data_IF_487317284463
#
_entry.id   IF_487317284463
#
_cell.length_a   1.000
_cell.length_b   1.000
_cell.length_c   1.000
_cell.angle_alpha   90.00
_cell.angle_beta   90.00
_cell.angle_gamma   90.00
#
_symmetry.space_group_name_H-M   'P 1'
#
loop_
_entity.id
_entity.type
_entity.pdbx_description
1 polymer ?
#
# COMPACT_ATOMS: atom_id res chain seq x y z
N UNK A 1 -38.03 16.59 -7.75
CA UNK A 1 -36.71 16.45 -8.26
C UNK A 1 -36.08 17.35 -8.79
N UNK A 2 -36.48 18.12 -10.11
CA UNK A 2 -35.69 18.94 -10.29
C UNK A 2 -34.52 19.84 -9.98
N UNK A 3 -35.11 20.29 -8.78
CA UNK A 3 -34.63 21.39 -8.16
C UNK A 3 -33.45 20.63 -6.99
N UNK A 4 -33.71 19.51 -6.66
CA UNK A 4 -32.44 18.44 -5.61
C UNK A 4 -31.53 18.41 -7.09
N UNK A 5 -31.40 17.83 -8.37
CA UNK A 5 -31.20 17.09 -9.29
C UNK A 5 -30.46 18.61 -9.69
N UNK A 6 -30.66 20.09 -9.65
CA UNK A 6 -29.65 20.89 -10.08
C UNK A 6 -28.75 21.19 -9.19
N UNK A 7 -29.51 21.21 -7.93
CA UNK A 7 -28.50 21.54 -6.95
C UNK A 7 -27.17 20.75 -6.48
N UNK A 8 -27.35 19.66 -6.93
CA UNK A 8 -26.52 18.40 -6.86
C UNK A 8 -25.62 18.48 -8.02
N UNK A 9 -26.10 19.01 -9.30
CA UNK A 9 -25.01 19.31 -10.27
C UNK A 9 -24.62 20.70 -9.61
N UNK A 10 -25.01 21.39 -9.43
CA UNK A 10 -24.11 23.44 -9.02
C UNK A 10 -23.52 22.84 -7.82
N UNK A 11 -23.69 21.68 -7.23
CA UNK A 11 -22.65 21.34 -5.83
C UNK A 11 -21.58 20.77 -6.10
N UNK A 12 -21.57 19.62 -7.05
CA UNK A 12 -21.03 18.81 -7.88
C UNK A 12 -19.92 19.55 -8.69
N UNK A 13 -20.34 20.64 -9.52
CA UNK A 13 -19.62 21.76 -10.30
C UNK A 13 -18.30 22.63 -9.17
N UNK A 14 -19.11 23.10 -8.03
CA UNK A 14 -18.40 23.60 -7.48
C UNK A 14 -17.16 22.72 -6.56
N UNK A 15 -17.53 21.52 -6.22
CA UNK A 15 -16.83 20.64 -5.64
C UNK A 15 -15.37 20.40 -6.51
N UNK A 16 -15.98 20.10 -7.85
CA UNK A 16 -14.90 19.83 -8.68
C UNK A 16 -13.65 21.43 -8.89
N UNK A 17 -14.34 22.59 -8.98
CA UNK A 17 -13.73 23.83 -9.36
C UNK A 17 -12.89 23.48 -7.81
N UNK A 18 -13.10 23.88 -6.50
CA UNK A 18 -12.73 23.79 -5.41
C UNK A 18 -11.61 23.08 -5.36
N UNK A 19 -12.14 21.73 -5.21
CA UNK A 19 -10.84 20.51 -5.73
C UNK A 19 -9.74 21.18 -6.56
N UNK A 20 -10.10 21.60 -7.67
CA UNK A 20 -9.06 21.79 -8.95
C UNK A 20 -8.03 23.13 -8.44
N UNK A 21 -8.95 23.93 -7.52
CA UNK A 21 -8.19 25.18 -6.73
C UNK A 21 -7.30 24.30 -5.68
N UNK A 22 -7.73 23.60 -4.51
CA UNK A 22 -6.72 23.12 -3.54
C UNK A 22 -6.04 22.43 -4.34
N UNK A 23 -6.21 21.17 -5.01
CA UNK A 23 -5.00 20.70 -5.74
C UNK A 23 -3.78 21.85 -6.60
N UNK A 24 -4.03 22.60 -6.89
CA UNK A 24 -2.94 23.58 -7.60
C UNK A 24 -2.26 23.79 -6.59
N UNK A 25 -3.12 23.81 -5.53
CA UNK A 25 -2.37 24.76 -3.96
C UNK A 25 -1.41 23.97 -3.35
N UNK A 26 -2.10 23.00 -2.92
CA UNK A 26 -1.31 21.47 -2.57
C UNK A 26 -0.03 21.38 -3.48
N UNK A 27 0.12 21.29 -4.99
CA UNK A 27 0.93 21.02 -5.39
C UNK A 27 2.02 22.07 -5.90
N UNK A 28 1.68 23.35 -5.88
CA UNK A 28 3.12 24.63 -5.36
C UNK A 28 3.09 24.34 -4.25
N UNK A 29 2.99 24.12 -3.11
CA UNK A 29 3.26 24.14 -1.65
C UNK A 29 4.34 23.07 -1.52
N UNK A 30 3.90 21.83 -2.18
CA UNK A 30 4.76 20.46 -2.24
C UNK A 30 6.08 20.95 -3.23
N UNK A 31 6.06 21.19 -4.52
CA UNK A 31 7.18 22.42 -5.57
C UNK A 31 7.82 22.76 -4.22
N UNK A 32 7.44 23.98 -3.97
CA UNK A 32 8.26 24.95 -3.27
C UNK A 32 8.71 24.01 -1.94
N UNK A 33 8.49 22.95 -1.32
CA UNK A 33 8.96 22.10 -0.17
C UNK A 33 9.99 21.73 -0.83
N UNK A 34 10.22 21.74 -2.33
CA UNK A 34 11.43 20.63 -2.36
C UNK A 34 11.22 19.25 -2.62
N UNK A 35 9.82 19.31 -2.75
CA UNK A 35 9.35 17.90 -3.52
C UNK A 35 8.70 17.98 -5.07
N UNK A 36 9.43 18.20 -5.77
CA UNK A 36 9.37 18.77 -7.42
C UNK A 36 9.11 17.65 -8.13
N UNK A 37 8.99 17.65 -9.23
CA UNK A 37 8.45 16.73 -10.47
C UNK A 37 7.46 15.70 -9.97
N UNK A 38 7.10 14.25 -10.39
CA UNK A 38 5.78 13.70 -10.54
C UNK A 38 5.55 13.62 -8.77
N UNK A 39 6.35 13.68 -7.81
CA UNK A 39 6.28 13.22 -6.28
C UNK A 39 5.58 14.73 -6.31
N UNK A 40 5.31 15.93 -6.34
CA UNK A 40 4.48 17.34 -5.92
C UNK A 40 3.42 17.00 -6.71
N UNK A 41 2.88 16.36 -7.86
CA UNK A 41 1.22 15.60 -8.01
C UNK A 41 1.35 14.73 -7.24
N UNK A 42 1.68 13.91 -6.23
CA UNK A 42 1.45 12.60 -5.34
C UNK A 42 0.70 13.08 -4.63
N UNK A 43 1.26 14.32 -3.60
CA UNK A 43 0.61 14.82 -2.83
C UNK A 43 -0.55 15.52 -2.52
N UNK A 44 -1.33 16.27 -3.49
CA UNK A 44 -2.66 16.77 -3.80
C UNK A 44 -3.91 15.13 -3.86
N UNK A 45 -2.99 14.20 -4.60
CA UNK A 45 -3.61 13.14 -4.77
C UNK A 45 -3.75 12.50 -3.30
N UNK A 46 -2.77 12.22 -2.48
CA UNK A 46 -3.22 11.41 -1.68
C UNK A 46 -3.67 11.99 -0.38
N UNK A 47 -4.11 13.55 -0.28
CA UNK A 47 -4.68 14.24 0.28
C UNK A 47 -6.23 14.17 0.12
N UNK A 48 -6.56 14.17 -1.53
CA UNK A 48 -8.06 13.86 -1.44
C UNK A 48 -8.77 12.32 -1.48
N UNK A 49 -7.51 11.63 -1.66
CA UNK A 49 -7.43 9.94 -1.75
C UNK A 49 -7.75 9.87 -0.04
N UNK A 50 -7.30 10.40 1.06
CA UNK A 50 -7.59 10.38 2.53
C UNK A 50 -8.82 11.43 3.09
N UNK A 51 -9.12 12.36 2.08
CA UNK A 51 -10.58 12.71 2.18
C UNK A 51 -11.88 12.20 2.21
N UNK A 52 -11.74 11.93 0.52
CA UNK A 52 -12.70 10.70 0.66
C UNK A 52 -12.75 9.37 0.57
N UNK A 53 -11.96 8.64 1.26
CA UNK A 53 -12.18 7.94 2.29
C UNK A 53 -12.73 7.78 3.43
N UNK A 54 -12.21 8.76 4.10
CA UNK A 54 -12.60 9.67 5.56
C UNK A 54 -14.01 9.67 4.86
N UNK A 55 -14.82 10.58 4.39
CA UNK A 55 -16.18 10.69 4.07
C UNK A 55 -17.07 9.80 3.56
N UNK A 56 -16.81 8.53 2.93
CA UNK A 56 -17.04 7.58 2.76
C UNK A 56 -17.36 6.56 4.09
N UNK A 57 -16.45 6.31 5.26
CA UNK A 57 -16.02 5.72 6.18
C UNK A 57 -17.21 6.20 7.27
N UNK A 58 -17.21 7.85 7.19
CA UNK A 58 -18.58 8.41 7.37
C UNK A 58 -19.60 8.43 7.63
N UNK A 59 -19.84 8.33 5.78
CA UNK A 59 -21.27 8.36 5.22
C UNK A 59 -22.08 6.59 5.95
N UNK A 60 -20.58 5.74 5.74
CA UNK A 60 -21.42 4.68 6.36
C UNK A 60 -21.46 4.39 7.68
N UNK A 61 -20.88 4.84 8.64
CA UNK A 61 -20.99 4.79 9.92
C UNK A 61 -22.53 5.71 10.40
N UNK A 62 -22.72 6.72 9.84
CA UNK A 62 -24.00 7.80 9.72
C UNK A 62 -25.24 6.85 8.87
N UNK A 63 -24.90 6.01 8.35
CA UNK A 63 -25.88 5.13 7.83
C UNK A 63 -26.33 3.88 8.64
N UNK A 64 -25.43 3.19 9.48
CA UNK A 64 -25.10 2.29 10.29
C UNK A 64 -25.82 2.96 11.89
N UNK A 65 -26.11 4.35 11.76
CA UNK A 65 -26.05 4.81 13.14
C UNK A 65 -25.03 5.08 14.19
N UNK A 66 -23.90 4.31 13.67
CA UNK A 66 -22.73 4.21 14.66
C UNK A 66 -22.16 5.74 14.86
N UNK A 67 -21.19 5.71 15.47
CA UNK A 67 -20.51 6.71 16.07
C UNK A 67 -19.49 6.70 14.95
N UNK A 68 -18.95 8.45 14.15
CA UNK A 68 -17.83 8.30 13.42
C UNK A 68 -16.57 8.81 13.71
N UNK A 69 -16.15 8.98 14.78
CA UNK A 69 -14.77 9.49 15.39
C UNK A 69 -13.59 9.28 14.77
N UNK A 70 -13.44 8.07 14.47
CA UNK A 70 -11.87 7.96 13.54
C UNK A 70 -11.83 8.37 12.25
N UNK A 71 -12.95 8.24 11.20
CA UNK A 71 -13.00 8.66 10.26
C UNK A 71 -12.94 10.46 10.24
N UNK A 72 -13.89 11.14 11.35
CA UNK A 72 -13.96 12.71 11.34
C UNK A 72 -13.08 12.78 11.55
N UNK A 73 -11.49 12.76 12.82
CA UNK A 73 -10.31 12.61 12.91
C UNK A 73 -9.54 12.91 12.08
N UNK A 74 -9.92 11.71 10.73
CA UNK A 74 -9.25 11.65 9.69
C UNK A 74 -9.44 12.64 8.27
N UNK A 75 -10.96 13.21 8.68
CA UNK A 75 -11.28 13.98 7.20
C UNK A 75 -11.02 14.58 7.71
N UNK A 76 -10.77 15.51 9.14
CA UNK A 76 -10.31 16.87 9.86
C UNK A 76 -8.69 16.73 9.42
N UNK A 77 -8.05 16.08 9.49
CA UNK A 77 -6.48 16.05 9.42
C UNK A 77 -6.24 16.68 8.13
N UNK A 78 -6.94 15.75 7.36
CA UNK A 78 -6.90 15.87 5.46
C UNK A 78 -7.24 17.42 4.89
N UNK A 79 -8.70 18.11 5.48
CA UNK A 79 -9.03 18.83 5.31
C UNK A 79 -8.26 19.80 5.95
N UNK A 80 -7.54 20.02 7.06
CA UNK A 80 -6.53 20.90 7.71
C UNK A 80 -5.60 21.39 6.70
N UNK A 81 -4.58 19.68 6.01
CA UNK A 81 -3.85 19.98 5.10
C UNK A 81 -4.10 20.61 3.60
N UNK A 82 -5.12 20.51 3.39
CA UNK A 82 -6.20 21.33 2.08
C UNK A 82 -6.08 22.55 2.20
N UNK A 83 -6.55 22.64 3.61
CA UNK A 83 -6.83 23.98 4.03
C UNK A 83 -5.28 25.20 3.92
N UNK A 84 -4.47 24.13 4.75
CA UNK A 84 -3.42 24.76 5.10
C UNK A 84 -2.01 25.30 4.04
N UNK A 85 -2.68 24.67 2.86
CA UNK A 85 -1.92 24.59 1.29
C UNK A 85 -2.72 25.76 0.74
N UNK A 86 -3.70 26.34 0.53
CA UNK A 86 -4.38 27.43 -0.22
C UNK A 86 -4.06 29.03 1.17
N UNK A 87 -4.26 27.87 2.60
CA UNK A 87 -3.54 29.69 3.26
C UNK A 87 -1.73 29.99 2.92
N UNK A 88 -0.94 28.88 2.93
CA UNK A 88 -0.10 29.57 2.84
C UNK A 88 0.54 29.74 1.10
N UNK A 89 0.05 29.64 0.59
CA UNK A 89 -0.38 30.38 -1.40
C UNK A 89 -1.14 31.56 -1.33
N UNK A 90 -1.76 31.54 -0.01
CA UNK A 90 -2.59 33.08 -0.56
C UNK A 90 -1.24 34.46 -0.07
N UNK A 91 0.08 34.08 -0.52
CA UNK A 91 0.97 35.33 0.05
C UNK A 91 1.46 35.22 2.05
N UNK A 92 0.76 34.69 2.48
CA UNK A 92 1.16 34.31 4.19
C UNK A 92 2.78 34.08 4.19
N UNK A 93 3.02 33.07 3.22
CA UNK A 93 4.36 32.39 2.90
C UNK A 93 5.04 32.29 2.02
N UNK A 94 6.55 32.62 1.91
CA UNK A 94 6.94 33.01 0.98
C UNK A 94 7.71 31.48 0.15
N UNK A 95 6.86 31.32 -1.12
CA UNK A 95 7.18 30.34 -1.45
C UNK A 95 8.48 29.71 -2.16
N UNK A 96 9.48 30.69 -1.97
CA UNK A 96 11.00 30.94 -2.72
C UNK A 96 11.69 30.29 -1.32
N UNK A 97 11.21 30.45 -0.47
CA UNK A 97 12.09 30.45 1.06
C UNK A 97 11.26 29.71 1.82
N UNK A 98 10.43 28.28 1.85
CA UNK A 98 10.24 27.52 2.36
C UNK A 98 10.72 27.46 4.22
N UNK A 99 9.97 27.43 5.33
CA UNK A 99 10.66 27.18 6.36
C UNK A 99 11.03 25.69 6.50
N UNK A 100 11.96 25.51 7.29
CA UNK A 100 12.64 24.31 7.26
C UNK A 100 11.20 23.19 8.00
N UNK A 101 10.72 23.66 8.80
CA UNK A 101 9.74 22.53 9.79
C UNK A 101 8.18 22.70 8.49
N UNK A 102 7.64 23.50 7.78
CA UNK A 102 7.00 23.15 6.69
C UNK A 102 7.59 22.00 5.74
N UNK A 103 8.72 22.09 5.53
CA UNK A 103 9.78 21.42 4.23
C UNK A 103 9.43 20.16 5.45
N UNK A 104 9.60 19.91 6.34
CA UNK A 104 9.34 18.69 7.07
C UNK A 104 7.75 17.96 7.32
N UNK A 105 6.88 18.77 7.29
CA UNK A 105 5.85 18.57 7.46
C UNK A 105 5.34 17.96 6.27
N UNK A 106 5.89 18.85 5.27
CA UNK A 106 5.45 18.16 3.88
C UNK A 106 6.35 16.88 3.74
N UNK A 107 7.35 17.04 3.58
CA UNK A 107 8.22 15.11 3.38
C UNK A 107 7.57 14.54 4.14
N UNK A 108 6.98 14.44 5.30
CA UNK A 108 6.48 13.44 6.79
C UNK A 108 4.45 13.37 5.77
N UNK A 109 3.91 14.05 4.78
CA UNK A 109 2.64 13.87 5.09
C UNK A 109 1.94 12.46 3.87
N UNK A 110 3.21 11.80 3.38
CA UNK A 110 2.76 10.81 2.76
C UNK A 110 2.58 9.32 3.59
N UNK A 111 3.19 9.31 4.78
CA UNK A 111 3.55 8.35 5.61
C UNK A 111 2.10 8.66 6.72
N UNK A 112 1.51 10.32 6.91
CA UNK A 112 -0.16 10.55 7.93
C UNK A 112 -0.82 9.91 6.43
N UNK A 113 -0.69 10.50 5.78
CA UNK A 113 -1.87 9.78 4.52
C UNK A 113 -1.95 8.39 4.56
N UNK A 114 -1.11 7.47 4.47
CA UNK A 114 -0.40 6.57 4.27
C UNK A 114 -1.18 5.76 5.60
N UNK A 115 -1.00 5.99 6.55
CA UNK A 115 -1.68 5.71 7.97
C UNK A 115 -2.76 5.69 8.54
N UNK A 116 -3.82 7.09 7.72
CA UNK A 116 -4.95 7.53 7.90
C UNK A 116 -5.62 5.92 6.84
N UNK A 117 -5.07 6.10 5.61
CA UNK A 117 -5.71 5.42 4.95
C UNK A 117 -5.93 4.06 5.51
N UNK A 118 -4.65 3.57 5.79
CA UNK A 118 -4.79 2.22 6.27
C UNK A 118 -5.86 1.77 7.35
N UNK A 119 -5.74 2.74 8.80
CA UNK A 119 -6.91 2.63 9.71
C UNK A 119 -8.54 2.95 9.01
N UNK A 120 -8.68 3.74 8.13
CA UNK A 120 -9.71 3.77 7.77
C UNK A 120 -10.18 2.36 6.87
N UNK A 121 -9.67 1.92 6.49
CA UNK A 121 -9.66 0.54 5.10
C UNK A 121 -10.19 -1.01 6.33
N UNK A 122 -9.19 -1.19 7.09
CA UNK A 122 -9.03 -2.16 8.33
C UNK A 122 -10.23 -1.75 9.41
N UNK A 123 -10.14 -0.72 9.69
CA UNK A 123 -11.03 -0.72 11.03
C UNK A 123 -11.84 -1.55 11.45
N UNK A 124 -12.37 -2.43 12.22
CA UNK A 124 -13.13 -3.82 12.15
C UNK A 124 -14.13 -3.45 12.42
N UNK A 125 -14.85 -4.22 11.27
CA UNK A 125 -16.32 -4.10 11.25
C UNK A 125 -16.57 -5.12 12.71
N UNK A 126 -17.23 -4.35 13.63
CA UNK A 126 -18.26 -5.20 14.38
C UNK A 126 -19.17 -5.80 14.00
N UNK A 127 -19.46 -7.64 13.93
CA UNK A 127 -20.38 -7.80 12.66
C UNK A 127 -21.44 -7.27 14.41
N UNK A 128 -22.67 -6.47 14.06
CA UNK A 128 -23.97 -6.83 14.70
C UNK A 128 -24.72 -7.95 14.76
N UNK A 129 -24.02 -8.71 16.05
CA UNK A 129 -24.27 -9.73 16.97
C UNK A 129 -26.13 -10.03 16.62
N UNK A 130 -26.54 -10.67 16.07
CA UNK A 130 -28.46 -10.72 16.60
C UNK A 130 -28.79 -10.37 17.81
N UNK A 131 -29.49 -9.87 17.56
CA UNK A 131 -29.90 -9.39 18.86
C UNK A 131 -31.31 -10.90 19.54
N UNK A 132 -30.29 -11.98 19.62
CA UNK A 132 -31.71 -12.73 20.40
C UNK A 132 -32.05 -12.03 21.89
N UNK A 133 -33.21 -11.93 21.48
CA UNK A 133 -33.55 -11.42 23.30
C UNK A 133 -34.10 -12.70 23.96
N UNK A 134 -33.26 -13.15 24.49
CA UNK A 134 -33.82 -14.45 25.33
C UNK A 134 -32.30 -14.80 26.85
N UNK A 135 -33.23 -14.47 27.80
CA UNK A 135 -32.70 -14.73 29.62
C UNK A 135 -31.93 -15.27 29.78
N UNK A 136 -31.08 -14.70 31.14
CA UNK A 136 -29.61 -15.05 31.02
C UNK A 136 -29.67 -17.21 32.05
N UNK A 137 -28.91 -17.40 31.34
CA UNK A 137 -28.02 -18.65 32.53
C UNK A 137 -26.71 -18.61 32.86
N UNK A 138 -26.09 -18.42 33.54
CA UNK A 138 -24.75 -17.90 34.08
C UNK A 138 -23.58 -19.02 33.92
N UNK A 139 -22.20 -18.72 33.77
CA UNK A 139 -21.43 -18.97 33.07
C UNK A 139 -20.39 -20.10 32.68
N UNK A 140 -20.23 -19.93 31.48
CA UNK A 140 -18.98 -21.45 31.49
C UNK A 140 -17.86 -21.04 30.76
N UNK A 141 -16.60 -21.18 31.59
CA UNK A 141 -14.62 -21.30 31.25
C UNK A 141 -14.80 -20.55 29.99
N UNK A 142 -13.90 -19.54 29.67
CA UNK A 142 -12.55 -19.23 29.31
C UNK A 142 -11.76 -20.22 28.30
N UNK A 143 -11.80 -20.71 27.05
CA UNK A 143 -11.23 -21.86 26.51
C UNK A 143 -9.94 -20.75 25.57
N UNK A 144 -8.58 -20.60 26.50
CA UNK A 144 -7.79 -20.33 25.73
C UNK A 144 -7.45 -20.98 24.01
N UNK A 145 -7.02 -20.06 22.82
CA UNK A 145 -6.93 -20.82 21.91
C UNK A 145 -5.29 -21.46 21.57
N UNK A 146 -5.67 -22.87 22.29
CA UNK A 146 -4.24 -24.02 21.97
C UNK A 146 -3.50 -23.31 20.73
N UNK A 147 -2.30 -23.95 20.83
CA UNK A 147 -1.27 -23.57 19.59
C UNK A 147 -1.39 -25.08 19.42
N UNK A 148 -1.67 -25.52 18.50
CA UNK A 148 -1.82 -26.69 17.43
C UNK A 148 -0.19 -26.58 17.47
N UNK A 149 0.21 -27.73 17.70
CA UNK A 149 1.40 -28.14 18.03
C UNK A 149 2.29 -29.08 16.45
N UNK A 150 3.20 -28.65 15.92
CA UNK A 150 3.58 -29.82 15.23
C UNK A 150 3.45 -31.17 15.49
N UNK A 151 3.69 -31.85 14.24
CA UNK A 151 3.96 -33.23 14.25
C UNK A 151 5.17 -33.18 13.33
N UNK A 152 6.42 -33.88 14.07
CA UNK A 152 7.32 -34.28 13.42
C UNK A 152 7.23 -35.87 14.29
N UNK A 153 8.86 -36.88 13.84
CA UNK A 153 8.77 -37.22 12.49
C UNK A 153 8.31 -38.54 11.98
N UNK A 154 8.52 -38.92 10.72
CA UNK A 154 8.26 -40.62 10.50
C UNK A 154 9.09 -40.74 9.34
N UNK A 155 10.41 -41.64 9.74
CA UNK A 155 11.43 -41.60 8.44
C UNK A 155 11.25 -42.80 7.58
N UNK A 156 11.81 -42.63 6.43
CA UNK A 156 11.45 -43.51 5.06
C UNK A 156 10.89 -44.53 5.12
N UNK A 157 10.83 -45.37 3.97
CA UNK A 157 11.96 -46.39 3.24
C UNK A 157 11.86 -45.34 1.59
N UNK A 158 13.25 -45.47 1.38
CA UNK A 158 13.43 -45.67 -0.09
C UNK A 158 12.71 -46.33 -1.17
N UNK A 159 11.95 -46.13 -2.21
CA UNK A 159 13.04 -46.59 -3.62
C UNK A 159 13.49 -46.00 -4.80
N UNK A 160 14.77 -46.57 -4.95
CA UNK A 160 15.30 -47.42 -5.94
C UNK A 160 14.94 -46.72 -7.61
N UNK A 161 16.12 -45.76 -7.67
CA UNK A 161 16.31 -45.16 -9.44
C UNK A 161 16.34 -46.33 -10.15
N UNK A 162 15.87 -46.32 -11.25
CA UNK A 162 16.15 -47.24 -12.51
C UNK A 162 14.75 -46.56 -13.86
N UNK A 163 15.52 -46.45 -15.14
CA UNK A 163 15.87 -46.01 -15.88
C UNK A 163 14.81 -45.02 -17.30
N UNK A 164 15.40 -44.09 -17.47
CA UNK A 164 15.22 -43.71 -18.81
C UNK A 164 14.00 -44.13 -19.83
N UNK A 165 13.25 -43.20 -20.37
CA UNK A 165 12.52 -43.26 -22.17
C UNK A 165 12.01 -41.77 -22.37
N UNK A 166 12.98 -41.20 -23.01
CA UNK A 166 12.52 -39.96 -23.43
C UNK A 166 11.40 -40.81 -24.80
N UNK A 167 9.99 -39.82 -25.51
CA UNK A 167 10.62 -38.64 -26.69
C UNK A 167 9.68 -38.12 -26.29
N UNK A 168 10.16 -36.56 -26.97
CA UNK A 168 9.17 -35.53 -27.75
C UNK A 168 8.44 -35.00 -27.38
N UNK A 169 8.29 -33.39 -27.90
CA UNK A 169 8.69 -32.26 -27.61
C UNK A 169 7.61 -31.61 -26.80
N UNK A 170 7.78 -30.87 -25.44
CA UNK A 170 6.90 -29.55 -25.71
C UNK A 170 7.29 -28.37 -25.70
N UNK A 171 6.50 -27.56 -25.74
CA UNK A 171 6.91 -26.45 -26.24
C UNK A 171 7.67 -25.64 -25.68
N UNK A 172 8.70 -24.77 -26.23
CA UNK A 172 9.20 -23.89 -25.94
C UNK A 172 8.75 -22.87 -25.29
N UNK A 173 9.04 -22.74 -23.70
CA UNK A 173 8.05 -21.73 -23.18
C UNK A 173 9.22 -20.41 -23.44
N UNK A 174 8.57 -19.44 -24.08
CA UNK A 174 9.04 -18.19 -23.95
C UNK A 174 10.09 -18.05 -22.77
N UNK A 175 11.68 -17.78 -23.14
CA UNK A 175 11.89 -17.17 -21.92
C UNK A 175 11.38 -15.85 -21.14
N UNK A 176 11.21 -16.17 -20.41
CA UNK A 176 10.28 -14.72 -19.64
C UNK A 176 11.64 -13.83 -19.24
N UNK A 177 11.67 -12.75 -20.24
CA UNK A 177 12.82 -11.88 -19.75
C UNK A 177 13.01 -11.43 -18.43
N UNK A 178 13.92 -11.65 -17.72
CA UNK A 178 14.27 -10.45 -16.33
C UNK A 178 13.78 -9.24 -16.55
N UNK A 179 13.03 -8.71 -15.52
CA UNK A 179 13.26 -7.37 -15.54
C UNK A 179 14.66 -6.47 -15.66
N UNK A 180 14.91 -5.07 -15.81
CA UNK A 180 16.21 -4.82 -15.93
C UNK A 180 17.03 -4.47 -14.33
N UNK A 181 16.09 -4.17 -13.35
CA UNK A 181 15.98 -4.12 -11.94
C UNK A 181 16.39 -5.55 -11.35
N UNK A 182 15.92 -6.07 -11.88
CA UNK A 182 16.28 -8.28 -11.28
C UNK A 182 18.02 -8.13 -11.78
N UNK A 183 17.86 -7.99 -13.28
CA UNK A 183 19.57 -8.21 -13.84
C UNK A 183 20.52 -7.89 -13.29
N UNK A 184 20.39 -6.00 -13.03
CA UNK A 184 21.32 -5.52 -12.21
C UNK A 184 21.50 -6.43 -10.76
N UNK A 185 20.44 -6.68 -10.10
CA UNK A 185 20.59 -7.26 -8.41
C UNK A 185 21.06 -8.56 -8.71
N UNK A 186 21.11 -9.59 -9.60
CA UNK A 186 21.79 -10.39 -10.30
C UNK A 186 23.32 -10.30 -10.40
N UNK A 187 23.83 -9.04 -11.00
CA UNK A 187 24.68 -8.93 -11.11
C UNK A 187 25.83 -8.32 -9.86
N UNK A 188 25.16 -7.83 -9.29
CA UNK A 188 25.60 -7.46 -7.42
C UNK A 188 25.85 -8.68 -6.84
N UNK A 189 24.73 -9.62 -6.71
CA UNK A 189 24.98 -10.85 -5.96
C UNK A 189 25.68 -11.21 -6.90
N UNK A 190 26.45 -11.30 -7.96
CA UNK A 190 27.29 -12.09 -8.81
C UNK A 190 28.63 -11.63 -8.21
N UNK A 191 28.77 -10.40 -7.89
CA UNK A 191 30.30 -9.52 -7.97
C UNK A 191 30.39 -9.98 -6.27
N UNK A 192 29.65 -9.66 -5.10
CA UNK A 192 29.69 -9.78 -3.84
C UNK A 192 29.93 -11.45 -3.63
N UNK A 193 29.65 -12.45 -4.21
CA UNK A 193 29.69 -14.22 -4.42
C UNK A 193 31.22 -13.87 -4.92
N UNK A 194 31.45 -13.71 -6.28
CA UNK A 194 33.16 -13.52 -6.50
C UNK A 194 33.80 -12.90 -5.42
N UNK A 195 33.71 -12.00 -5.09
CA UNK A 195 34.29 -11.28 -3.98
C UNK A 195 34.50 -11.87 -2.65
N UNK A 196 33.45 -13.03 -2.30
CA UNK A 196 33.79 -13.39 -1.31
C UNK A 196 34.14 -15.16 -1.07
N UNK A 197 33.93 -15.82 -2.25
CA UNK A 197 34.28 -16.85 -2.55
C UNK A 197 35.58 -16.74 -3.53
N UNK A 198 36.00 -16.22 -4.71
CA UNK A 198 37.12 -16.12 -5.66
C UNK A 198 36.29 -16.97 -6.93
N UNK A 199 34.97 -17.36 -6.55
CA UNK A 199 34.18 -18.78 -7.46
C UNK A 199 33.71 -17.80 -8.31
N UNK A 200 32.66 -18.63 -9.17
CA UNK A 200 31.45 -18.13 -10.24
C UNK A 200 30.29 -18.24 -9.35
N UNK A 201 29.46 -17.40 -9.55
CA UNK A 201 28.10 -17.81 -8.50
C UNK A 201 26.93 -19.01 -9.06
N UNK A 202 26.61 -19.56 -8.11
CA UNK A 202 25.73 -20.57 -8.82
C UNK A 202 24.41 -20.14 -8.97
N UNK A 203 23.78 -20.28 -10.37
CA UNK A 203 22.63 -19.54 -10.29
C UNK A 203 21.31 -19.99 -9.99
N UNK A 204 21.41 -20.94 -9.24
CA UNK A 204 20.81 -21.46 -8.81
C UNK A 204 20.19 -20.94 -7.20
N UNK A 205 21.17 -20.77 -6.31
CA UNK A 205 21.30 -19.56 -4.92
C UNK A 205 21.41 -18.52 -5.42
N UNK A 206 21.52 -17.41 -6.52
CA UNK A 206 21.31 -16.27 -7.01
C UNK A 206 20.01 -16.02 -6.87
N UNK A 207 18.96 -16.82 -7.70
CA UNK A 207 17.83 -17.28 -8.10
C UNK A 207 16.81 -17.32 -6.62
N UNK A 208 17.67 -18.13 -5.75
CA UNK A 208 16.54 -18.64 -4.29
C UNK A 208 16.95 -17.24 -3.53
N UNK A 209 18.02 -16.71 -3.65
CA UNK A 209 18.24 -15.39 -2.95
C UNK A 209 17.20 -13.83 -3.31
N UNK A 210 17.38 -14.30 -4.56
CA UNK A 210 15.95 -13.49 -5.06
C UNK A 210 14.59 -13.55 -5.17
N UNK A 211 13.97 -14.88 -4.32
CA UNK A 211 13.24 -14.88 -4.04
C UNK A 211 12.41 -15.48 -5.48
N UNK A 212 12.92 -16.07 -6.95
CA UNK A 212 12.49 -16.11 -8.13
C UNK A 212 12.02 -17.32 -8.23
N UNK A 213 11.25 -17.71 -9.24
CA UNK A 213 10.64 -19.36 -9.49
C UNK A 213 11.55 -20.04 -10.15
N UNK A 214 12.07 -21.52 -9.52
CA UNK A 214 12.80 -22.16 -10.70
C UNK A 214 12.63 -22.15 -12.03
N UNK A 215 11.49 -21.71 -12.59
CA UNK A 215 11.25 -21.49 -13.97
C UNK A 215 12.66 -20.68 -14.52
N UNK A 216 12.60 -19.88 -13.76
CA UNK A 216 13.71 -18.25 -14.04
C UNK A 216 15.55 -18.71 -13.89
N UNK A 217 15.81 -20.12 -13.25
CA UNK A 217 17.00 -20.46 -13.51
C UNK A 217 17.73 -20.51 -14.14
N UNK A 218 16.90 -20.26 -15.90
CA UNK A 218 18.19 -20.03 -16.94
C UNK A 218 18.09 -18.61 -17.41
N UNK A 219 17.39 -18.14 -17.02
CA UNK A 219 17.22 -16.33 -17.23
C UNK A 219 18.51 -15.75 -16.14
N UNK A 220 18.58 -16.27 -15.14
CA UNK A 220 19.44 -15.97 -13.85
C UNK A 220 20.95 -16.28 -14.76
N UNK A 221 21.45 -17.59 -15.24
CA UNK A 221 22.34 -18.30 -15.74
C UNK A 221 22.77 -16.87 -16.73
N UNK A 222 21.79 -16.55 -17.60
CA UNK A 222 22.21 -15.96 -18.33
C UNK A 222 23.28 -14.27 -18.59
N UNK A 223 23.17 -14.01 -17.20
CA UNK A 223 23.68 -12.81 -16.26
C UNK A 223 24.39 -12.75 -15.17
N UNK A 224 24.91 -14.10 -14.99
CA UNK A 224 26.29 -14.36 -14.17
C UNK A 224 27.38 -14.28 -15.10
#
# INVERSE_FOLDING_TARGET
MRAQLARVDAVIVQAVIAGALSFSHLHDLAEAAGQGGWKAWAYPVSVDLLLVAAWRRMREAQRAGQPAGGPRLWFLVALAASLGANVATAGLLDLDDVPASLRVVVAGWPAVAFFGGTLLAHSPHTPEAPSETETPTAPVAIEEPQRDALPEPSIEPEPTIEPITAPAPAPTAPAVSLPPALVDRVRVLAEEHRAATGGPADPDAVRARLGLPASMTPSVAAHL
#
